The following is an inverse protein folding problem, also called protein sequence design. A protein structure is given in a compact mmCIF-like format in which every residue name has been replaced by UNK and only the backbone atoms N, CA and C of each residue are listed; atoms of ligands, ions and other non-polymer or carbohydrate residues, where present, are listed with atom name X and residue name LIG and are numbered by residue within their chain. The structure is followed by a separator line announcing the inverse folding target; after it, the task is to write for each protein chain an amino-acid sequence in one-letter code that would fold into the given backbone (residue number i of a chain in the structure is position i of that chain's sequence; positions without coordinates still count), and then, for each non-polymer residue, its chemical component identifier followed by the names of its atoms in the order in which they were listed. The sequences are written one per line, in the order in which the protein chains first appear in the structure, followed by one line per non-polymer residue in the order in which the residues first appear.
data_IF_139475562802
#
_entry.id   IF_139475562802
#
_cell.length_a   1.000
_cell.length_b   1.000
_cell.length_c   1.000
_cell.angle_alpha   90.00
_cell.angle_beta   90.00
_cell.angle_gamma   90.00
#
_symmetry.space_group_name_H-M   'P 1'
#
loop_
_entity.id
_entity.type
_entity.pdbx_description
1 polymer ?
#
# COMPACT_ATOMS: atom_id res chain seq x y z
N UNK A 1 -6.24 27.45 15.00
CA UNK A 1 -6.65 26.10 13.93
C UNK A 1 -5.85 25.48 13.84
N UNK A 2 -5.89 24.07 13.97
CA UNK A 2 -5.10 23.30 13.25
C UNK A 2 -4.92 23.25 11.61
N UNK A 3 -3.32 23.49 11.42
CA UNK A 3 -2.80 23.25 10.39
C UNK A 3 -1.78 21.91 10.33
N UNK A 4 -1.90 21.39 9.11
CA UNK A 4 -0.87 20.42 8.34
C UNK A 4 0.67 21.03 8.59
N UNK A 5 1.27 19.95 9.13
CA UNK A 5 2.90 20.54 9.06
C UNK A 5 3.37 19.45 8.21
N UNK A 6 4.20 19.80 6.97
CA UNK A 6 4.97 19.00 6.77
C UNK A 6 6.44 18.88 6.76
N UNK A 7 7.00 18.18 7.96
CA UNK A 7 8.10 18.35 8.34
C UNK A 7 9.00 16.90 7.57
N UNK A 8 8.28 15.80 6.67
CA UNK A 8 9.29 14.70 6.13
C UNK A 8 8.14 14.40 5.28
N UNK A 9 9.27 14.24 4.01
CA UNK A 9 8.46 13.58 2.96
C UNK A 9 9.57 12.71 2.19
N UNK A 10 8.51 11.61 2.17
CA UNK A 10 9.05 10.53 1.16
C UNK A 10 8.18 9.71 0.17
N UNK A 11 8.28 9.51 -0.44
CA UNK A 11 7.70 8.69 -1.61
C UNK A 11 7.12 6.97 -0.97
N UNK A 12 7.69 6.26 -0.22
CA UNK A 12 7.84 5.27 0.14
C UNK A 12 6.81 4.45 1.54
N UNK A 13 6.12 3.89 1.23
CA UNK A 13 4.88 4.08 2.41
C UNK A 13 5.59 3.41 3.50
N UNK A 14 6.58 2.35 3.10
CA UNK A 14 7.00 1.48 4.55
C UNK A 14 7.71 2.44 4.94
N UNK A 15 8.84 3.18 4.38
CA UNK A 15 9.56 3.84 5.32
C UNK A 15 8.67 5.10 6.03
N UNK A 16 7.33 5.56 5.29
CA UNK A 16 6.60 6.17 6.24
C UNK A 16 5.75 5.23 7.45
N UNK A 17 5.50 4.53 7.47
CA UNK A 17 4.90 3.61 8.49
C UNK A 17 6.01 3.26 9.34
N UNK A 18 7.60 3.36 8.93
CA UNK A 18 8.27 2.95 9.82
C UNK A 18 8.95 4.46 10.38
N UNK A 19 8.63 5.56 10.20
CA UNK A 19 8.70 6.66 10.79
C UNK A 19 8.16 7.05 11.59
N UNK A 20 6.56 6.35 11.19
CA UNK A 20 5.30 6.75 12.36
C UNK A 20 5.68 5.86 13.78
N UNK A 21 6.01 4.65 13.59
CA UNK A 21 6.42 3.33 14.45
C UNK A 21 7.63 3.95 15.10
N UNK A 22 8.27 5.00 14.90
CA UNK A 22 9.39 5.58 15.73
C UNK A 22 9.17 6.80 16.39
N UNK A 23 7.58 7.07 15.81
CA UNK A 23 7.08 8.57 17.12
C UNK A 23 7.62 9.97 16.30
N UNK A 24 7.85 9.54 14.89
CA UNK A 24 8.16 11.08 14.21
C UNK A 24 6.84 11.93 13.98
N UNK A 25 5.70 11.12 14.18
CA UNK A 25 4.52 11.98 13.83
C UNK A 25 3.32 11.04 13.28
N UNK A 26 2.51 10.99 12.45
CA UNK A 26 1.44 10.53 11.81
C UNK A 26 1.34 10.91 10.23
N UNK A 27 1.21 10.03 9.69
CA UNK A 27 1.04 9.47 8.29
C UNK A 27 -0.30 9.34 7.51
N UNK A 28 -0.82 9.63 6.33
CA UNK A 28 -1.79 9.08 5.40
C UNK A 28 -1.21 7.83 4.23
N UNK A 29 -1.20 7.13 4.36
CA UNK A 29 -0.56 5.59 3.53
C UNK A 29 -1.32 5.02 2.58
N UNK A 30 -1.05 4.16 1.88
CA UNK A 30 -1.75 3.47 1.04
C UNK A 30 -2.17 2.12 1.98
N UNK A 31 -3.17 1.69 2.46
CA UNK A 31 -3.93 0.67 3.11
C UNK A 31 -2.50 -0.71 2.26
N UNK A 32 -1.91 -0.97 1.71
CA UNK A 32 -1.73 -1.93 1.06
C UNK A 32 -0.24 -2.05 2.33
N UNK A 33 0.42 -1.10 2.51
CA UNK A 33 1.61 -1.03 2.87
C UNK A 33 0.98 -1.48 4.56
N UNK A 34 0.21 -0.80 5.19
CA UNK A 34 0.01 -1.28 6.52
C UNK A 34 -1.01 -2.48 6.39
N UNK A 35 -1.52 -2.97 5.72
CA UNK A 35 -2.22 -4.14 6.07
C UNK A 35 -1.57 -5.32 5.66
N UNK A 36 -0.15 -5.23 5.39
CA UNK A 36 0.51 -6.33 4.95
C UNK A 36 2.39 -6.86 5.34
N UNK A 37 2.04 -5.45 6.26
CA UNK A 37 3.02 -5.30 6.87
C UNK A 37 3.16 -4.79 8.69
N UNK A 38 3.66 -5.38 9.35
CA UNK A 38 3.32 -5.13 10.92
C UNK A 38 4.37 -4.00 11.27
N UNK A 39 3.51 -2.90 11.74
CA UNK A 39 4.64 -2.11 12.76
C UNK A 39 4.58 -1.73 13.64
N UNK A 40 5.42 -2.62 15.12
CA UNK A 40 5.28 -2.52 16.71
C UNK A 40 4.61 -0.90 16.75
N UNK A 41 3.93 -0.77 17.64
CA UNK A 41 3.42 0.68 18.19
C UNK A 41 1.93 1.26 16.73
N UNK A 42 1.79 1.17 15.81
CA UNK A 42 1.29 1.51 14.92
C UNK A 42 -0.03 0.94 14.92
N UNK A 43 -1.16 1.85 14.85
CA UNK A 43 -2.71 2.09 14.91
C UNK A 43 -3.03 2.65 13.31
N UNK A 44 -3.49 1.75 12.65
CA UNK A 44 -4.51 2.04 11.25
C UNK A 44 -5.60 2.42 11.79
N UNK A 45 -6.25 3.32 11.48
CA UNK A 45 -7.22 4.32 11.58
C UNK A 45 -8.06 4.84 10.05
N UNK A 46 -9.12 4.68 9.61
CA UNK A 46 -9.67 4.80 8.34
C UNK A 46 -9.84 6.38 8.45
N UNK A 47 -9.88 7.00 7.26
CA UNK A 47 -9.54 8.53 7.12
C UNK A 47 -10.98 8.50 6.45
N UNK A 48 -11.48 9.61 6.10
CA UNK A 48 -12.72 10.07 6.36
C UNK A 48 -12.89 11.57 5.14
N UNK A 49 -12.93 11.79 4.18
CA UNK A 49 -13.66 10.89 3.11
C UNK A 49 -12.91 9.48 3.12
N UNK A 50 -13.30 8.53 2.18
CA UNK A 50 -12.92 7.68 1.51
C UNK A 50 -11.77 7.94 0.42
N UNK A 51 -10.24 7.49 0.30
CA UNK A 51 -9.84 7.64 -1.00
C UNK A 51 -9.09 6.43 -1.46
N UNK A 52 -10.15 6.03 -3.04
CA UNK A 52 -9.94 4.99 -3.43
C UNK A 52 -8.57 4.64 -3.67
N UNK A 53 -7.73 3.73 -3.66
CA UNK A 53 -6.46 3.40 -4.19
C UNK A 53 -6.60 2.33 -4.96
N UNK A 54 -6.25 2.25 -6.13
CA UNK A 54 -6.15 1.16 -7.15
C UNK A 54 -5.74 0.70 -7.26
N UNK A 55 -4.80 -0.49 -7.75
CA UNK A 55 -3.84 -1.30 -8.26
C UNK A 55 -4.43 -1.91 -9.03
N UNK A 56 -3.68 -2.27 -10.06
CA UNK A 56 -3.32 -3.04 -11.41
C UNK A 56 -2.59 -4.04 -11.60
N UNK A 57 -2.92 -5.54 -12.02
CA UNK A 57 -1.94 -6.12 -12.64
C UNK A 57 -1.44 -5.53 -14.01
N UNK A 58 -0.86 -5.34 -14.98
CA UNK A 58 -0.86 -4.95 -16.68
C UNK A 58 0.09 -6.46 -16.67
N UNK A 59 -0.84 -6.98 -17.68
CA UNK A 59 0.13 -7.69 -19.48
C UNK A 59 -0.07 -6.73 -20.29
N UNK A 60 0.90 -7.19 -20.93
CA UNK A 60 2.06 -6.98 -22.17
C UNK A 60 0.54 -7.45 -23.50
N UNK A 61 -0.03 -6.82 -24.59
CA UNK A 61 -1.46 -7.63 -25.25
C UNK A 61 -0.42 -8.22 -26.06
N UNK A 62 0.58 -7.89 -26.43
CA UNK A 62 1.55 -9.02 -27.30
C UNK A 62 2.42 -9.72 -26.80
N UNK A 63 2.34 -10.29 -25.57
CA UNK A 63 3.16 -11.15 -25.08
C UNK A 63 2.82 -12.55 -25.43
N UNK A 64 4.11 -13.40 -25.34
CA UNK A 64 3.53 -14.57 -26.08
C UNK A 64 2.62 -14.88 -24.89
N UNK A 65 1.98 -16.64 -24.98
CA UNK A 65 1.25 -17.42 -24.19
C UNK A 65 2.34 -18.15 -23.76
N UNK A 66 2.18 -18.04 -22.13
CA UNK A 66 3.35 -18.12 -21.23
C UNK A 66 2.68 -18.76 -19.90
N UNK A 67 3.11 -20.61 -19.84
CA UNK A 67 2.26 -21.26 -18.32
C UNK A 67 2.89 -20.72 -17.35
N UNK A 68 4.07 -20.14 -17.38
CA UNK A 68 4.28 -19.28 -15.66
C UNK A 68 3.27 -17.95 -15.80
N UNK A 69 3.56 -17.71 -16.77
CA UNK A 69 2.61 -16.18 -16.76
C UNK A 69 1.45 -16.25 -16.13
N UNK A 70 0.53 -17.27 -16.85
CA UNK A 70 -0.64 -17.84 -16.53
C UNK A 70 -1.02 -18.28 -15.11
N UNK A 71 -0.03 -18.57 -14.51
CA UNK A 71 0.08 -19.12 -13.61
C UNK A 71 0.05 -18.31 -12.43
N UNK A 72 1.22 -17.33 -12.76
CA UNK A 72 1.48 -16.03 -12.24
C UNK A 72 0.48 -15.12 -11.90
N UNK A 73 -0.62 -14.83 -12.66
CA UNK A 73 -1.64 -14.23 -13.02
C UNK A 73 -2.95 -15.05 -11.84
N UNK A 74 -2.95 -16.25 -12.36
CA UNK A 74 -3.74 -17.12 -11.08
C UNK A 74 -3.82 -16.83 -9.61
N UNK A 75 -1.88 -16.61 -9.42
CA UNK A 75 -1.76 -16.23 -8.07
C UNK A 75 -1.66 -15.49 -7.39
N UNK A 76 -1.63 -14.22 -8.39
CA UNK A 76 -2.02 -12.97 -8.35
C UNK A 76 -3.68 -12.25 -8.16
N UNK A 77 -4.71 -12.67 -8.74
CA UNK A 77 -5.91 -13.01 -8.37
C UNK A 77 -6.66 -13.56 -7.27
N UNK A 78 -5.74 -14.41 -6.98
CA UNK A 78 -6.09 -15.44 -5.54
C UNK A 78 -5.71 -14.62 -4.11
N UNK A 79 -4.20 -13.69 -4.42
CA UNK A 79 -3.91 -12.72 -3.33
C UNK A 79 -4.57 -11.50 -3.76
N UNK A 80 -5.27 -11.05 -4.15
CA UNK A 80 -5.94 -10.04 -4.05
C UNK A 80 -7.45 -10.09 -4.15
N UNK A 81 -7.91 -11.29 -3.73
CA UNK A 81 -8.97 -11.52 -3.37
C UNK A 81 -9.97 -11.30 -2.46
N UNK A 82 -9.02 -11.16 -1.69
CA UNK A 82 -9.23 -10.82 0.32
C UNK A 82 -8.83 -9.69 1.34
N UNK A 83 -8.17 -8.59 -0.17
CA UNK A 83 -7.29 -7.84 0.68
C UNK A 83 -8.16 -6.27 0.44
#
# INVERSE_FOLDING_TARGET
MAYRIMALETPFAATICRMVSEGLGVSLVNPIVSRTMKFPGVVAIPFKPEIPFRSYMLRAQLAPRDTHVNDFVSCMRAAFKSM
#
